data_IF_689257490964
#
_entry.id   IF_689257490964
#
_cell.length_a   1.000
_cell.length_b   1.000
_cell.length_c   1.000
_cell.angle_alpha   90.00
_cell.angle_beta   90.00
_cell.angle_gamma   90.00
#
_symmetry.space_group_name_H-M   'P 1'
#
loop_
_entity.id
_entity.type
_entity.pdbx_description
1 polymer ?
#
# COMPACT_ATOMS: atom_id res chain seq x y z
N UNK A 1 -9.80 1.77 -5.29
CA UNK A 1 -10.72 0.02 -6.13
C UNK A 1 -10.85 -0.56 -5.29
N UNK A 2 -10.11 -1.42 -4.39
CA UNK A 2 -10.46 -2.72 -3.64
C UNK A 2 -11.02 -2.01 -2.23
N UNK A 3 -11.14 -0.14 -1.79
CA UNK A 3 -11.88 0.21 -1.19
C UNK A 3 -13.31 0.86 -1.65
N UNK A 4 -13.47 0.72 -3.34
CA UNK A 4 -14.36 1.04 -3.70
C UNK A 4 -15.53 0.44 -3.59
N UNK A 5 -16.46 0.28 -2.89
CA UNK A 5 -17.75 -0.18 -2.49
C UNK A 5 -18.86 0.03 -3.67
N UNK A 6 -19.12 0.66 -3.96
CA UNK A 6 -20.11 1.43 -5.31
C UNK A 6 -19.42 1.97 -6.17
N UNK A 7 -20.00 1.77 -7.65
CA UNK A 7 -19.46 2.84 -8.82
C UNK A 7 -19.52 3.79 -9.12
N UNK A 8 -20.43 4.43 -8.13
CA UNK A 8 -19.69 6.08 -7.95
C UNK A 8 -19.24 6.16 -6.48
N UNK A 9 -18.59 5.77 -6.10
CA UNK A 9 -18.20 5.90 -4.89
C UNK A 9 -18.37 6.64 -3.76
N UNK A 10 -19.37 6.55 -3.82
CA UNK A 10 -19.94 7.71 -2.56
C UNK A 10 -20.38 7.09 -1.01
N UNK A 11 -20.19 5.82 -1.41
CA UNK A 11 -20.13 5.00 0.25
C UNK A 11 -18.95 4.47 0.85
N UNK A 12 -17.87 4.82 -0.54
CA UNK A 12 -16.32 4.31 0.50
C UNK A 12 -15.59 5.26 0.78
N UNK A 13 -15.95 4.81 1.98
CA UNK A 13 -15.53 6.07 3.36
C UNK A 13 -13.11 6.01 3.11
N UNK A 14 -12.84 7.24 3.62
CA UNK A 14 -11.13 6.99 3.66
C UNK A 14 -11.52 7.69 5.26
N UNK A 15 -10.70 6.65 5.60
CA UNK A 15 -10.84 6.45 7.23
C UNK A 15 -9.10 6.23 6.99
N UNK A 16 -8.42 6.33 8.35
CA UNK A 16 -7.22 6.37 8.83
C UNK A 16 -6.00 4.81 8.64
N UNK A 17 -6.65 4.10 8.72
CA UNK A 17 -5.88 2.46 8.07
C UNK A 17 -5.67 2.84 6.67
N UNK A 18 -6.74 3.46 5.69
CA UNK A 18 -6.96 3.66 4.27
C UNK A 18 -5.16 4.61 3.95
N UNK A 19 -5.74 5.60 4.77
CA UNK A 19 -4.51 6.78 4.50
C UNK A 19 -3.11 5.85 4.88
N UNK A 20 -2.87 5.08 6.35
CA UNK A 20 -1.68 4.93 6.57
C UNK A 20 -0.93 3.51 5.72
N UNK A 21 -2.01 2.66 5.56
CA UNK A 21 -1.72 2.07 4.20
C UNK A 21 -0.94 2.66 2.70
N UNK A 22 -1.68 3.69 2.38
CA UNK A 22 -1.53 3.96 1.13
C UNK A 22 -0.17 4.66 1.56
N UNK A 23 0.20 5.13 2.52
CA UNK A 23 1.79 5.34 2.87
C UNK A 23 2.57 4.45 2.74
N UNK A 24 2.02 3.08 3.02
CA UNK A 24 2.90 1.58 3.26
C UNK A 24 3.14 1.45 1.85
N UNK A 25 2.16 1.37 0.82
CA UNK A 25 1.85 1.36 -0.60
C UNK A 25 3.12 2.23 -1.50
N UNK A 26 3.22 3.53 -0.47
CA UNK A 26 4.17 4.34 -1.50
C UNK A 26 5.80 3.47 -1.01
N UNK A 27 6.38 3.38 0.17
CA UNK A 27 7.09 3.19 0.45
C UNK A 27 7.82 1.73 -0.35
N UNK A 28 6.49 0.78 -0.46
CA UNK A 28 6.90 -0.46 -0.86
C UNK A 28 6.92 -0.39 -2.25
N UNK A 29 6.17 0.18 -2.86
CA UNK A 29 6.58 0.71 -4.20
C UNK A 29 7.71 1.45 -4.83
N UNK A 30 8.21 2.02 -4.09
CA UNK A 30 9.81 2.62 -4.18
C UNK A 30 10.61 1.70 -3.78
N UNK A 31 10.58 0.74 -3.15
CA UNK A 31 11.53 0.07 -2.54
C UNK A 31 11.36 -1.45 -3.92
N UNK A 32 10.41 -1.62 -4.43
CA UNK A 32 10.48 -2.53 -5.26
C UNK A 32 10.70 -2.25 -6.95
N UNK A 33 10.71 -0.71 -6.97
CA UNK A 33 11.55 -0.43 -8.08
C UNK A 33 13.13 0.05 -7.72
N UNK A 34 13.49 -0.25 -6.74
CA UNK A 34 15.13 0.07 -6.34
C UNK A 34 15.02 1.76 -6.16
N UNK A 35 14.17 2.33 -5.35
CA UNK A 35 14.65 3.33 -4.75
C UNK A 35 14.89 3.93 -3.71
N UNK A 36 14.06 2.72 -2.75
CA UNK A 36 15.00 2.63 -1.36
C UNK A 36 15.29 1.45 -1.40
N UNK A 37 16.21 1.59 0.06
CA UNK A 37 16.70 0.00 0.07
C UNK A 37 16.50 0.17 2.08
N UNK A 38 16.26 -0.43 2.77
CA UNK A 38 16.89 -0.84 3.89
C UNK A 38 17.77 -0.71 4.27
N UNK A 39 18.73 0.56 5.28
CA UNK A 39 19.73 0.45 5.92
C UNK A 39 20.70 -1.15 5.86
N UNK A 40 21.62 -1.83 5.72
CA UNK A 40 22.38 -2.96 5.68
C UNK A 40 22.69 -2.91 7.59
N UNK A 41 22.66 -4.66 7.55
CA UNK A 41 22.60 -5.41 8.75
C UNK A 41 24.34 -5.20 9.10
N UNK A 42 24.36 -4.28 9.96
CA UNK A 42 26.26 -4.32 10.35
C UNK A 42 26.05 -5.48 11.30
N UNK A 43 27.43 -5.91 11.77
CA UNK A 43 27.66 -6.94 12.39
C UNK A 43 26.99 -6.94 13.71
N UNK A 44 26.28 -6.01 14.24
CA UNK A 44 25.05 -6.25 15.23
C UNK A 44 23.61 -6.19 14.59
N UNK A 45 22.93 -7.18 14.53
CA UNK A 45 21.81 -7.33 14.40
C UNK A 45 20.70 -6.17 14.71
N UNK A 46 20.25 -4.92 14.12
CA UNK A 46 19.39 -4.45 14.19
C UNK A 46 18.01 -5.33 13.83
N UNK A 47 17.02 -5.08 14.45
CA UNK A 47 15.26 -5.66 14.26
C UNK A 47 15.22 -4.81 13.08
N UNK A 48 14.14 -5.26 12.38
CA UNK A 48 13.73 -4.85 10.73
C UNK A 48 13.33 -3.34 10.79
N UNK A 49 12.50 -3.02 12.37
CA UNK A 49 11.60 -1.91 12.24
C UNK A 49 12.44 -1.17 12.53
N UNK A 50 13.78 -1.09 13.94
CA UNK A 50 14.94 -0.04 13.99
C UNK A 50 15.66 -0.09 12.66
N UNK A 51 15.81 -0.71 11.81
CA UNK A 51 16.76 0.23 10.13
C UNK A 51 16.03 1.48 10.04
N UNK A 52 16.98 1.72 9.20
CA UNK A 52 16.63 3.23 8.67
C UNK A 52 16.40 3.05 7.28
N UNK A 53 15.67 3.58 6.52
CA UNK A 53 15.00 3.87 5.18
C UNK A 53 16.17 4.52 4.19
N UNK A 54 16.76 4.50 3.56
CA UNK A 54 17.88 4.99 2.99
C UNK A 54 17.99 4.95 1.23
N UNK A 55 17.69 6.01 0.86
CA UNK A 55 17.23 5.95 -0.82
C UNK A 55 18.55 5.78 -1.57
N UNK A 56 18.12 4.55 -2.57
CA UNK A 56 19.12 4.62 -3.11
C UNK A 56 19.32 4.95 -4.48
N UNK A 57 18.24 5.20 -5.18
CA UNK A 57 18.46 6.22 -6.42
C UNK A 57 17.27 7.08 -6.39
N UNK A 58 17.87 8.10 -6.92
CA UNK A 58 16.66 9.65 -7.03
C UNK A 58 16.15 9.55 -8.33
N UNK A 59 16.33 8.73 -9.20
CA UNK A 59 15.68 9.21 -10.32
C UNK A 59 14.20 8.49 -10.71
N UNK A 60 13.73 10.00 -11.12
CA UNK A 60 11.92 10.08 -11.16
C UNK A 60 11.21 8.85 -11.59
N UNK A 61 9.97 8.74 -10.67
CA UNK A 61 9.29 7.22 -11.15
C UNK A 61 8.29 8.05 -11.72
N UNK A 62 7.94 9.40 -12.09
CA UNK A 62 6.76 9.57 -13.14
C UNK A 62 5.79 9.92 -12.44
N UNK A 63 5.69 9.24 -11.40
CA UNK A 63 4.71 9.79 -10.27
C UNK A 63 4.22 10.64 -9.46
N UNK A 64 3.89 11.76 -9.38
CA UNK A 64 3.90 12.62 -8.26
C UNK A 64 4.30 12.46 -6.98
N UNK A 65 3.09 11.34 -6.34
CA UNK A 65 2.83 10.82 -4.89
C UNK A 65 4.17 10.24 -4.56
N UNK A 66 4.85 9.15 -5.49
CA UNK A 66 5.96 8.67 -5.50
C UNK A 66 7.29 9.48 -5.15
N UNK A 67 7.35 10.22 -5.98
CA UNK A 67 8.21 11.09 -6.67
C UNK A 67 8.41 12.66 -5.56
N UNK A 68 7.48 13.21 -4.51
CA UNK A 68 7.62 13.75 -3.69
C UNK A 68 8.06 12.61 -2.45
N UNK A 69 7.40 11.79 -1.82
CA UNK A 69 7.67 10.69 -1.27
C UNK A 69 9.35 10.92 -1.18
N UNK A 70 9.90 10.22 -2.32
CA UNK A 70 11.28 9.85 -2.39
C UNK A 70 12.22 11.50 -2.51
N UNK A 71 11.68 12.56 -2.83
CA UNK A 71 12.30 13.93 -2.58
C UNK A 71 12.40 14.11 -0.79
N UNK A 72 11.38 13.96 -0.20
CA UNK A 72 11.66 13.84 1.14
C UNK A 72 12.70 13.25 2.05
N UNK A 73 12.60 12.01 1.18
CA UNK A 73 13.87 10.54 2.25
C UNK A 73 14.70 11.00 1.69
N UNK A 74 15.10 11.35 0.70
CA UNK A 74 16.69 11.64 0.02
C UNK A 74 17.11 13.13 0.57
N UNK A 75 16.21 14.04 1.34
CA UNK A 75 16.88 15.43 1.65
C UNK A 75 16.83 15.26 3.37
N UNK A 76 16.49 14.19 3.71
CA UNK A 76 16.38 14.05 5.70
C UNK A 76 17.72 13.29 5.62
N UNK A 77 18.33 14.42 6.65
CA UNK A 77 19.43 13.50 7.30
C UNK A 77 19.32 14.14 9.31
N UNK A 78 19.32 12.97 10.00
CA UNK A 78 19.93 11.51 9.93
C UNK A 78 18.32 10.35 9.21
N UNK A 79 18.81 9.53 8.35
CA UNK A 79 17.90 8.71 7.76
C UNK A 79 16.79 8.27 8.90
N UNK A 80 15.79 8.01 8.41
CA UNK A 80 14.24 7.82 9.51
C UNK A 80 14.17 6.20 9.30
N UNK A 81 13.10 5.83 10.10
CA UNK A 81 12.63 4.55 10.30
C UNK A 81 11.86 4.24 9.46
N UNK A 82 11.20 3.18 8.94
CA UNK A 82 10.28 2.84 8.19
C UNK A 82 8.84 3.12 8.73
N UNK A 83 8.65 3.28 10.22
CA UNK A 83 7.16 3.74 10.80
C UNK A 83 7.19 5.08 10.88
N UNK A 84 8.78 5.53 11.30
CA UNK A 84 8.42 7.09 11.20
C UNK A 84 8.31 8.07 9.40
N UNK A 85 8.83 7.23 8.88
CA UNK A 85 8.13 7.52 7.39
C UNK A 85 6.75 7.26 7.24
N UNK A 86 5.84 6.14 7.68
CA UNK A 86 4.45 5.90 7.98
C UNK A 86 4.02 6.99 8.42
N UNK A 87 4.10 7.78 9.44
CA UNK A 87 3.85 8.79 10.50
C UNK A 87 3.82 10.03 9.83
N UNK A 88 5.10 10.61 9.44
CA UNK A 88 5.29 11.69 8.83
C UNK A 88 4.53 11.59 7.25
N UNK A 89 4.43 10.73 6.34
CA UNK A 89 3.70 11.05 5.14
C UNK A 89 2.33 11.28 5.04
N UNK A 90 2.15 10.66 6.27
CA UNK A 90 0.86 10.59 6.80
C UNK A 90 -0.21 11.95 7.36
N UNK A 91 0.70 12.54 7.73
CA UNK A 91 0.93 13.71 8.92
C UNK A 91 0.61 13.61 10.60
N UNK A 92 1.08 12.52 11.26
CA UNK A 92 0.52 12.22 12.33
C UNK A 92 1.58 12.40 13.35
N UNK A 93 2.68 12.43 12.99
CA UNK A 93 3.91 13.34 13.58
C UNK A 93 3.66 14.36 14.34
N UNK A 94 3.85 14.65 16.18
CA UNK A 94 3.73 16.34 16.36
C UNK A 94 4.95 16.99 16.30
N UNK A 95 5.92 16.63 15.61
CA UNK A 95 6.65 17.23 15.45
C UNK A 95 7.16 18.60 14.53
N UNK A 96 6.66 19.38 14.87
CA UNK A 96 6.45 20.76 13.59
C UNK A 96 7.65 20.74 12.44
N UNK A 97 9.13 20.30 12.56
CA UNK A 97 9.63 20.49 11.50
C UNK A 97 9.61 18.83 10.94
N UNK A 98 8.92 17.96 11.15
CA UNK A 98 8.44 16.81 10.20
C UNK A 98 6.90 17.41 9.59
N UNK A 99 6.14 18.05 10.13
CA UNK A 99 4.87 18.42 9.64
C UNK A 99 4.88 18.61 7.96
N UNK A 100 6.30 18.93 7.65
CA UNK A 100 6.14 19.35 6.12
C UNK A 100 6.24 18.13 5.31
N UNK A 101 6.43 16.95 5.83
CA UNK A 101 6.61 15.48 5.13
C UNK A 101 4.97 15.24 4.58
N UNK A 102 4.03 15.52 5.37
CA UNK A 102 3.01 15.38 4.92
C UNK A 102 2.43 15.09 3.30
N UNK A 103 2.61 13.90 2.88
CA UNK A 103 1.56 14.29 1.75
C UNK A 103 0.19 14.48 1.63
N UNK A 104 -0.32 15.81 1.04
CA UNK A 104 -1.40 16.50 1.12
C UNK A 104 -2.74 15.81 -0.53
N UNK A 105 -3.70 15.64 -0.12
CA UNK A 105 -5.00 15.27 -1.32
C UNK A 105 -4.15 14.18 -2.20
N UNK A 106 -4.24 13.80 -1.30
CA UNK A 106 -3.48 12.15 -1.61
C UNK A 106 -4.83 11.10 -1.96
N UNK A 107 -6.20 11.59 -2.27
CA UNK A 107 -7.43 10.99 -2.32
C UNK A 107 -7.04 11.68 -4.06
N UNK A 108 -7.54 13.05 -4.16
CA UNK A 108 -7.83 13.64 -5.00
C UNK A 108 -7.14 13.48 -6.63
N UNK A 109 -5.40 13.63 -6.08
CA UNK A 109 -4.17 13.11 -6.66
C UNK A 109 -4.34 11.57 -7.42
N UNK A 110 -4.74 10.52 -6.05
CA UNK A 110 -4.96 9.03 -6.53
C UNK A 110 -6.14 9.39 -7.50
N UNK A 111 -7.12 9.76 -7.24
CA UNK A 111 -8.57 10.13 -8.70
C UNK A 111 -8.04 10.49 -9.92
N UNK A 112 -7.16 11.42 -9.58
CA UNK A 112 -6.57 12.25 -11.17
C UNK A 112 -5.91 11.70 -11.56
N UNK A 113 -5.18 10.29 -11.03
CA UNK A 113 -4.06 9.31 -11.71
C UNK A 113 -4.83 8.21 -12.59
N UNK A 114 -5.87 8.05 -11.54
CA UNK A 114 -6.52 6.78 -12.08
C UNK A 114 -7.98 7.20 -13.33
N UNK A 115 -8.20 8.85 -13.54
CA UNK A 115 -8.41 8.99 -14.92
C UNK A 115 -7.81 9.06 -15.82
N UNK A 116 -6.62 9.63 -15.69
CA UNK A 116 -5.23 10.03 -17.18
C UNK A 116 -4.85 8.19 -17.28
N UNK A 117 -5.04 7.03 -16.65
CA UNK A 117 -4.70 5.91 -16.58
C UNK A 117 -6.37 5.38 -17.27
N UNK A 118 -7.33 5.92 -17.66
CA UNK A 118 -8.96 5.51 -18.22
C UNK A 118 -9.80 4.97 -17.57
N UNK A 119 -8.85 4.28 -15.89
CA UNK A 119 -10.03 3.42 -15.17
C UNK A 119 -11.09 4.28 -14.94
N UNK A 120 -11.15 5.74 -14.75
CA UNK A 120 -12.32 6.45 -13.78
C UNK A 120 -12.81 7.69 -14.96
N UNK A 121 -13.90 8.39 -15.10
CA UNK A 121 -14.53 9.82 -15.55
C UNK A 121 -14.10 10.34 -14.29
N UNK A 122 -14.63 12.11 -14.87
CA UNK A 122 -14.45 13.28 -14.23
C UNK A 122 -16.03 13.32 -14.70
N UNK A 123 -16.89 13.81 -13.30
CA UNK A 123 -18.19 13.97 -14.04
C UNK A 123 -18.73 15.18 -13.16
N UNK A 124 -19.45 15.84 -13.01
CA UNK A 124 -19.85 17.28 -12.52
C UNK A 124 -21.40 16.49 -12.50
N UNK A 125 -21.27 16.73 -10.96
CA UNK A 125 -23.01 16.07 -10.37
C UNK A 125 -23.30 17.34 -9.70
N UNK A 126 -24.50 18.09 -9.96
CA UNK A 126 -25.44 18.91 -9.54
C UNK A 126 -26.06 18.71 -8.94
N UNK A 127 -26.08 18.59 -7.50
CA UNK A 127 -27.06 17.89 -6.32
C UNK A 127 -28.08 19.16 -6.17
N UNK A 128 -29.40 19.18 -5.33
CA UNK A 128 -30.28 19.91 -5.09
C UNK A 128 -29.57 21.05 -4.22
N UNK A 129 -29.01 20.37 -3.15
CA UNK A 129 -28.01 22.00 -2.16
C UNK A 129 -26.40 22.65 -2.75
N UNK A 130 -26.03 21.43 -3.70
CA UNK A 130 -24.55 21.45 -3.95
C UNK A 130 -23.91 21.05 -5.17
N UNK A 131 -22.96 21.46 -6.05
CA UNK A 131 -22.26 20.71 -6.99
C UNK A 131 -20.86 20.03 -6.23
N UNK A 132 -20.70 18.51 -6.71
CA UNK A 132 -19.55 18.14 -6.57
C UNK A 132 -19.14 17.30 -7.92
N UNK A 133 -17.81 17.57 -7.81
CA UNK A 133 -17.35 16.88 -8.80
C UNK A 133 -16.77 15.58 -8.61
N UNK A 134 -17.64 14.45 -9.18
CA UNK A 134 -16.94 12.69 -8.74
C UNK A 134 -16.39 12.01 -9.90
N UNK A 135 -15.22 10.99 -9.24
CA UNK A 135 -14.77 9.60 -10.28
C UNK A 135 -14.85 8.61 -10.32
N UNK A 136 -16.62 8.70 -11.00
CA UNK A 136 -17.18 7.14 -11.28
C UNK A 136 -16.23 6.19 -11.95
N UNK A 137 -16.29 4.81 -11.51
CA UNK A 137 -15.47 3.71 -12.64
C UNK A 137 -15.97 3.68 -13.58
N UNK A 138 -15.28 3.77 -14.70
CA UNK A 138 -15.62 3.48 -15.94
C UNK A 138 -15.20 1.87 -16.47
N UNK A 139 -13.93 1.70 -16.12
CA UNK A 139 -13.88 0.05 -16.13
C UNK A 139 -14.22 -0.83 -15.26
N UNK A 140 -15.14 -1.34 -15.31
CA UNK A 140 -15.64 -2.45 -14.06
C UNK A 140 -14.83 -3.30 -14.81
N UNK A 141 -14.01 -3.96 -15.57
CA UNK A 141 -13.30 -5.14 -16.01
C UNK A 141 -12.24 -5.12 -15.25
N UNK A 142 -11.49 -3.57 -14.95
CA UNK A 142 -10.42 -4.03 -14.81
C UNK A 142 -10.42 -3.79 -13.03
N UNK A 143 -11.91 -3.60 -12.33
CA UNK A 143 -11.79 -3.93 -10.93
C UNK A 143 -12.33 -5.15 -10.61
N UNK A 144 -12.87 -5.81 -11.65
CA UNK A 144 -13.19 -7.59 -11.72
C UNK A 144 -11.46 -8.24 -12.06
N UNK A 145 -11.09 -7.45 -12.42
CA UNK A 145 -9.83 -8.89 -13.04
C UNK A 145 -9.00 -8.44 -11.78
N UNK A 146 -8.96 -7.40 -11.04
CA UNK A 146 -8.05 -6.98 -9.58
C UNK A 146 -8.41 -7.93 -8.54
N UNK A 147 -9.89 -7.77 -8.24
CA UNK A 147 -10.34 -8.42 -7.38
C UNK A 147 -9.64 -10.46 -7.89
N UNK A 148 -10.69 -10.61 -8.57
CA UNK A 148 -10.24 -11.90 -9.02
C UNK A 148 -8.73 -12.55 -8.88
N UNK A 149 -7.77 -11.55 -9.24
CA UNK A 149 -6.40 -11.83 -9.09
C UNK A 149 -5.91 -12.11 -7.68
N UNK A 150 -6.42 -11.25 -7.12
CA UNK A 150 -6.51 -11.01 -5.75
C UNK A 150 -7.47 -12.48 -4.90
N UNK A 151 -8.32 -13.07 -5.36
CA UNK A 151 -9.07 -14.16 -4.59
C UNK A 151 -8.01 -15.48 -5.48
N UNK A 152 -7.85 -15.37 -6.64
CA UNK A 152 -6.61 -16.86 -7.08
C UNK A 152 -5.57 -17.09 -6.17
N UNK A 153 -5.18 -15.62 -5.66
CA UNK A 153 -3.12 -16.10 -5.21
C UNK A 153 -3.53 -16.21 -4.01
N UNK A 154 -4.92 -16.45 -3.45
CA UNK A 154 -5.41 -16.76 -1.86
C UNK A 154 -6.34 -18.11 -2.15
N UNK A 155 -6.26 -18.47 -3.23
CA UNK A 155 -7.75 -19.95 -3.82
C UNK A 155 -6.46 -20.80 -4.89
N UNK A 156 -7.34 -20.68 -5.82
CA UNK A 156 -6.32 -22.14 -6.82
C UNK A 156 -4.99 -21.35 -7.09
N UNK A 157 -4.41 -20.52 -7.00
CA UNK A 157 -3.11 -20.10 -7.57
C UNK A 157 -1.81 -20.22 -5.75
N UNK A 158 -2.47 -20.22 -4.99
CA UNK A 158 -1.91 -20.50 -3.82
C UNK A 158 -0.91 -21.22 -3.40
N UNK A 159 0.90 -20.80 -2.84
CA UNK A 159 1.71 -20.90 -2.64
C UNK A 159 1.78 -21.40 -1.49
N UNK A 160 2.67 -22.55 -0.86
CA UNK A 160 3.09 -22.48 1.16
C UNK A 160 3.75 -21.73 1.04
N UNK A 161 4.98 -21.39 -0.03
CA UNK A 161 6.28 -20.44 0.23
C UNK A 161 5.64 -19.07 -0.10
N UNK A 162 5.74 -18.04 0.43
CA UNK A 162 5.54 -16.55 -0.05
C UNK A 162 6.50 -16.13 -1.31
N UNK A 163 7.30 -16.54 -0.83
CA UNK A 163 8.43 -16.05 -1.62
C UNK A 163 8.60 -16.30 -3.45
N UNK A 164 7.16 -17.82 -3.62
CA UNK A 164 6.94 -17.74 -4.53
C UNK A 164 5.93 -16.91 -5.60
N UNK A 165 5.25 -16.22 -4.51
CA UNK A 165 4.27 -15.43 -4.76
C UNK A 165 5.18 -14.01 -5.35
N UNK A 166 4.38 -13.79 -6.38
CA UNK A 166 4.72 -12.00 -7.02
C UNK A 166 4.70 -11.10 -6.06
N UNK A 167 6.00 -10.65 -5.80
CA UNK A 167 6.41 -9.55 -4.44
C UNK A 167 5.18 -8.96 -4.46
N UNK A 168 4.61 -8.02 -6.05
CA UNK A 168 3.45 -6.74 -5.90
C UNK A 168 2.16 -6.89 -5.45
N UNK A 169 1.71 -8.49 -6.17
CA UNK A 169 0.74 -9.93 -5.08
C UNK A 169 0.70 -9.87 -3.33
N UNK A 170 1.81 -10.02 -3.55
CA UNK A 170 1.97 -10.40 -2.19
C UNK A 170 1.83 -8.99 -0.82
N UNK A 171 2.42 -8.07 -1.56
CA UNK A 171 2.80 -6.69 -0.57
C UNK A 171 0.94 -6.39 -0.78
N UNK A 172 0.55 -6.27 -1.62
CA UNK A 172 -1.15 -5.98 -2.16
C UNK A 172 -2.39 -6.58 -1.20
N UNK A 173 -1.36 -7.69 -0.80
CA UNK A 173 -2.46 -8.89 0.11
C UNK A 173 -2.38 -8.39 1.82
N UNK A 174 -1.24 -8.09 1.74
CA UNK A 174 -1.08 -7.14 3.35
C UNK A 174 -1.69 -5.98 3.67
N UNK A 175 -1.05 -4.80 2.72
CA UNK A 175 -1.50 -3.86 2.70
C UNK A 175 -3.07 -3.31 2.48
N UNK A 176 -3.64 -4.54 1.51
CA UNK A 176 -5.22 -4.26 1.33
C UNK A 176 -6.03 -4.49 2.75
N UNK A 177 -5.26 -6.17 3.68
CA UNK A 177 -5.69 -6.09 4.86
C UNK A 177 -5.47 -4.94 6.08
N UNK A 178 -4.20 -4.08 6.06
CA UNK A 178 -3.94 -3.49 6.89
C UNK A 178 -4.86 -1.91 6.83
N UNK A 179 -5.32 -2.40 4.85
CA UNK A 179 -5.86 -1.39 4.79
C UNK A 179 -7.69 -1.01 5.39
N UNK A 180 -7.85 -2.54 5.87
CA UNK A 180 -9.52 -2.45 5.77
C UNK A 180 -10.46 -2.45 4.49
N UNK A 181 -9.58 -3.28 3.03
CA UNK A 181 -10.49 -3.33 1.78
C UNK A 181 -10.04 -4.51 1.20
N UNK A 182 -9.43 -5.49 2.17
CA UNK A 182 -9.37 -6.82 1.44
C UNK A 182 -10.62 -7.60 1.38
N UNK A 183 -11.19 -7.24 2.59
CA UNK A 183 -12.74 -8.41 2.63
C UNK A 183 -13.44 -7.71 1.75
N UNK A 184 -13.47 -6.63 1.07
CA UNK A 184 -13.83 -6.31 -0.04
C UNK A 184 -13.71 -6.67 -1.06
N UNK A 185 -12.58 -7.94 -1.54
CA UNK A 185 -12.73 -8.36 -2.63
C UNK A 185 -13.00 -10.43 -2.31
N UNK A 186 -13.33 -10.54 -1.02
CA UNK A 186 -13.52 -11.92 -0.68
C UNK A 186 -14.97 -11.91 -0.43
N UNK A 187 -15.98 -10.71 0.00
CA UNK A 187 -17.72 -11.06 0.40
C UNK A 187 -17.80 -11.53 -0.92
N UNK A 188 -17.63 -11.79 -2.58
CA UNK A 188 -18.41 -12.31 -3.41
C UNK A 188 -18.13 -13.88 -3.55
N UNK A 189 -17.07 -14.37 -2.60
CA UNK A 189 -16.79 -15.69 -2.28
C UNK A 189 -18.13 -16.58 -2.08
N UNK A 190 -17.95 -17.68 -1.95
CA UNK A 190 -18.50 -19.16 -1.20
C UNK A 190 -18.24 -18.81 -0.17
N UNK A 191 -19.04 -19.65 0.91
CA UNK A 191 -18.77 -19.75 2.23
C UNK A 191 -17.13 -20.44 2.56
N UNK A 192 -17.19 -21.54 1.49
CA UNK A 192 -15.76 -22.35 1.58
C UNK A 192 -14.64 -22.00 1.51
N UNK A 193 -14.91 -21.07 0.17
CA UNK A 193 -13.95 -20.31 -0.49
C UNK A 193 -13.61 -19.42 0.78
N UNK A 194 -14.01 -18.36 1.02
CA UNK A 194 -14.16 -17.48 2.21
C UNK A 194 -13.17 -18.03 3.37
N UNK A 195 -13.64 -18.72 4.25
CA UNK A 195 -13.12 -19.84 5.01
C UNK A 195 -11.50 -20.23 4.54
N UNK A 196 -11.00 -20.28 3.19
CA UNK A 196 -10.27 -21.32 3.02
C UNK A 196 -9.47 -19.98 2.41
N UNK A 197 -9.93 -18.78 2.04
CA UNK A 197 -8.82 -17.20 2.12
C UNK A 197 -8.79 -16.49 3.19
N UNK A 198 -9.85 -16.57 4.46
CA UNK A 198 -8.78 -16.29 5.28
C UNK A 198 -8.40 -16.41 5.98
N UNK A 199 -8.37 -18.04 6.39
CA UNK A 199 -7.50 -18.92 6.94
C UNK A 199 -6.10 -18.58 6.11
N UNK A 200 -5.70 -18.46 4.48
CA UNK A 200 -4.31 -18.43 4.34
C UNK A 200 -4.02 -16.81 4.62
N UNK A 201 -4.70 -16.07 4.53
CA UNK A 201 -4.55 -14.66 4.81
C UNK A 201 -3.96 -14.54 6.30
N UNK A 202 -4.34 -15.53 7.50
CA UNK A 202 -3.79 -15.54 9.05
C UNK A 202 -2.49 -15.91 8.80
N UNK A 203 -2.37 -17.26 7.73
CA UNK A 203 -1.07 -18.04 7.74
C UNK A 203 0.07 -16.92 7.61
N UNK A 204 -0.24 -16.14 6.51
CA UNK A 204 0.61 -14.97 5.95
C UNK A 204 0.72 -14.07 7.44
N UNK A 205 0.10 -13.65 8.18
CA UNK A 205 0.43 -12.64 9.00
C UNK A 205 0.78 -13.43 10.34
N UNK A 206 0.92 -14.54 10.82
CA UNK A 206 1.56 -15.36 11.41
C UNK A 206 3.05 -15.79 11.28
N UNK A 207 3.61 -15.31 9.72
CA UNK A 207 4.74 -15.45 9.45
C UNK A 207 6.18 -14.39 10.64
N UNK A 208 6.89 -15.00 10.61
CA UNK A 208 8.52 -13.98 11.21
C UNK A 208 8.80 -13.16 10.33
N UNK A 209 8.42 -12.37 9.97
CA UNK A 209 8.79 -11.21 9.18
C UNK A 209 10.45 -10.83 9.52
N UNK A 210 11.16 -11.05 10.56
CA UNK A 210 12.53 -11.12 10.39
C UNK A 210 12.97 -11.96 9.90
N UNK A 211 13.08 -13.44 9.87
CA UNK A 211 12.85 -14.32 8.71
C UNK A 211 12.72 -14.94 7.39
N UNK A 212 11.90 -14.02 7.48
CA UNK A 212 11.03 -13.35 6.09
C UNK A 212 12.26 -12.72 5.57
N UNK A 213 12.82 -11.96 5.88
CA UNK A 213 14.09 -11.50 5.12
C UNK A 213 15.22 -11.87 4.91
N UNK A 214 15.38 -12.76 5.58
CA UNK A 214 16.86 -13.54 5.17
C UNK A 214 16.92 -14.55 4.33
N UNK A 215 16.03 -14.47 3.78
CA UNK A 215 15.81 -15.48 2.27
C UNK A 215 16.07 -14.76 1.04
N UNK A 216 16.66 -15.54 0.32
CA UNK A 216 17.37 -15.14 -0.99
C UNK A 216 16.31 -14.42 -1.78
N UNK A 217 16.48 -13.16 -2.27
CA UNK A 217 16.12 -12.26 -3.43
C UNK A 217 14.74 -11.67 -2.54
N UNK A 218 14.72 -11.45 -1.46
CA UNK A 218 13.63 -10.83 0.03
C UNK A 218 14.09 -9.45 -0.09
N UNK A 219 12.92 -8.24 -0.29
CA UNK A 219 12.49 -7.10 -0.30
C UNK A 219 12.55 -6.49 0.65
N UNK A 220 13.83 -6.51 1.62
CA UNK A 220 13.67 -6.24 3.03
C UNK A 220 12.77 -4.96 3.68
N UNK A 221 13.13 -3.77 2.18
CA UNK A 221 11.91 -2.42 3.13
C UNK A 221 10.38 -2.91 3.14
N UNK A 222 10.10 -4.28 1.54
CA UNK A 222 8.37 -4.21 1.62
C UNK A 222 8.62 -5.16 3.38
N UNK A 223 9.15 -5.89 3.41
CA UNK A 223 8.77 -6.87 5.13
C UNK A 223 8.81 -5.94 6.37
N UNK A 224 9.56 -4.63 6.08
CA UNK A 224 10.08 -3.40 6.86
C UNK A 224 8.47 -2.87 6.90
N UNK A 225 7.83 -2.65 6.19
CA UNK A 225 6.43 -2.03 6.17
C UNK A 225 5.43 -2.99 6.46
N UNK A 226 5.10 -4.22 5.96
CA UNK A 226 4.17 -5.00 6.42
C UNK A 226 4.67 -5.28 8.05
N UNK A 227 5.94 -5.74 8.36
CA UNK A 227 5.99 -5.45 9.60
C UNK A 227 5.54 -4.01 11.14
N UNK A 228 5.09 -3.12 10.05
CA UNK A 228 4.97 -2.00 10.76
C UNK A 228 4.17 -1.68 11.01
N UNK A 229 2.77 -2.30 10.16
CA UNK A 229 1.19 -2.72 10.11
C UNK A 229 0.68 -3.88 11.32
N UNK A 230 1.86 -4.60 10.86
CA UNK A 230 1.53 -6.11 12.41
C UNK A 230 1.67 -5.69 13.60
N UNK A 231 2.10 -4.79 14.33
CA UNK A 231 2.08 -4.22 15.78
C UNK A 231 1.32 -3.24 16.19
#
# INVERSE_FOLDING_TARGET
>A
MLGNSNEEGYTSFWNDCISSGLRGCILTELALRGRLELEKTGMRRRSLLNRKVICKSDTPTGDVLLDEALKHIKETSPPETTQSWIEYLSGETWNPLKLKYQLRNVRERLAKNLVEKGVCSTEKQNFLLFDMTTHPLTDNQIKSKLVKRVQESVLSRWVNDPHRMDKRMLALIYLAHASDVLENAFAPLSDDDYEVAMKRVRELLDLDFEQETMKEGANELMWAVIAAFSK
#
